data_IF_183288975688
#
_entry.id   IF_183288975688
#
_cell.length_a   1.000
_cell.length_b   1.000
_cell.length_c   1.000
_cell.angle_alpha   90.00
_cell.angle_beta   90.00
_cell.angle_gamma   90.00
#
_symmetry.space_group_name_H-M   'P 1'
#
loop_
_entity.id
_entity.type
_entity.pdbx_description
1 polymer ?
#
# COMPACT_ATOMS: atom_id res chain seq x y z
N UNK A 1 6.54 16.65 11.10
CA UNK A 1 5.47 15.16 11.74
C UNK A 1 5.56 13.91 10.07
N UNK A 2 5.12 15.05 9.27
CA UNK A 2 4.84 14.09 7.69
C UNK A 2 6.18 13.69 7.19
N UNK A 3 6.76 14.05 7.17
CA UNK A 3 8.30 13.51 6.80
C UNK A 3 8.76 12.43 7.51
N UNK A 4 8.61 12.33 8.66
CA UNK A 4 8.44 10.98 9.54
C UNK A 4 7.55 9.90 9.16
N UNK A 5 6.13 10.38 8.78
CA UNK A 5 4.98 9.71 8.33
C UNK A 5 5.43 8.76 7.05
N UNK A 6 5.75 9.78 6.15
CA UNK A 6 5.98 8.99 4.70
C UNK A 6 7.43 7.96 5.15
N UNK A 7 8.52 8.28 5.74
CA UNK A 7 10.02 7.46 5.86
C UNK A 7 9.08 6.08 7.14
N UNK A 8 8.53 6.18 7.60
CA UNK A 8 7.79 5.34 8.73
C UNK A 8 6.90 4.23 7.81
N UNK A 9 6.60 4.61 6.47
CA UNK A 9 5.72 4.00 5.98
C UNK A 9 6.48 3.14 4.90
N UNK A 10 7.72 4.00 4.24
CA UNK A 10 8.64 3.17 3.59
C UNK A 10 8.92 1.95 4.11
N UNK A 11 9.82 2.08 5.32
CA UNK A 11 10.73 1.25 6.34
C UNK A 11 9.19 -0.39 6.53
N UNK A 12 8.01 0.28 6.75
CA UNK A 12 7.07 -0.57 6.81
C UNK A 12 6.51 -1.72 5.76
N UNK A 13 6.46 -1.20 4.72
CA UNK A 13 6.42 -1.52 3.35
C UNK A 13 7.52 -2.73 2.78
N UNK A 14 8.97 -1.74 2.79
CA UNK A 14 9.74 -2.32 2.85
C UNK A 14 9.67 -3.85 3.55
N UNK A 15 9.14 -3.98 4.78
CA UNK A 15 8.96 -5.02 5.93
C UNK A 15 8.13 -6.19 4.98
N UNK A 16 6.96 -5.31 4.95
CA UNK A 16 5.83 -6.20 3.73
C UNK A 16 6.85 -7.24 2.32
N UNK A 17 7.26 -5.94 1.58
CA UNK A 17 7.95 -6.49 0.43
C UNK A 17 9.32 -7.82 0.63
N UNK A 18 9.68 -7.61 1.79
CA UNK A 18 10.40 -9.15 2.25
C UNK A 18 9.70 -10.06 2.66
N UNK A 19 8.62 -10.14 3.51
CA UNK A 19 7.53 -10.71 3.62
C UNK A 19 6.95 -11.68 2.26
N UNK A 20 6.72 -11.10 1.77
CA UNK A 20 5.99 -10.84 0.48
C UNK A 20 6.91 -11.98 -0.30
N UNK A 21 8.33 -11.68 -0.57
CA UNK A 21 9.35 -12.44 -1.16
C UNK A 21 9.29 -14.34 -0.60
N UNK A 22 9.37 -13.88 0.84
CA UNK A 22 9.55 -14.92 1.63
C UNK A 22 8.36 -16.08 1.41
N UNK A 23 7.43 -15.56 1.95
CA UNK A 23 6.03 -16.21 2.10
C UNK A 23 5.02 -15.50 2.22
N UNK A 24 4.57 -15.17 0.94
CA UNK A 24 3.34 -14.41 0.79
C UNK A 24 2.11 -14.45 1.48
N UNK A 25 1.84 -15.90 1.28
CA UNK A 25 0.97 -16.34 2.42
C UNK A 25 0.54 -16.19 3.28
N UNK A 26 1.74 -15.18 4.23
CA UNK A 26 1.50 -14.69 5.68
C UNK A 26 0.15 -13.90 5.46
N UNK A 27 0.51 -12.88 4.45
CA UNK A 27 -0.78 -12.01 4.24
C UNK A 27 -1.85 -12.29 3.53
N UNK A 28 -1.92 -13.30 2.57
CA UNK A 28 -3.01 -13.71 1.99
C UNK A 28 -3.64 -14.49 2.86
N UNK A 29 -3.29 -15.40 3.75
CA UNK A 29 -3.90 -16.40 4.24
C UNK A 29 -4.40 -16.19 5.89
N UNK A 30 -4.09 -14.68 6.11
CA UNK A 30 -3.98 -14.48 7.46
C UNK A 30 -5.52 -13.99 7.58
N UNK A 31 -6.03 -14.29 9.19
CA UNK A 31 -6.77 -13.85 9.76
C UNK A 31 -8.05 -12.72 9.21
N UNK A 32 -6.89 -11.54 9.02
CA UNK A 32 -7.73 -10.55 8.68
C UNK A 32 -8.41 -10.28 7.43
N UNK A 33 -7.12 -11.19 6.67
CA UNK A 33 -7.68 -11.10 5.27
C UNK A 33 -9.07 -12.03 5.17
N UNK A 34 -9.23 -13.08 5.62
CA UNK A 34 -10.17 -13.96 5.71
C UNK A 34 -11.76 -13.44 6.44
N UNK A 35 -11.24 -12.58 7.75
CA UNK A 35 -12.57 -12.02 7.65
C UNK A 35 -12.80 -11.15 6.87
N UNK A 36 -12.04 -10.10 5.98
CA UNK A 36 -12.32 -9.10 4.95
C UNK A 36 -12.90 -10.10 4.09
N UNK A 37 -12.58 -10.99 3.35
CA UNK A 37 -12.96 -11.57 2.69
C UNK A 37 -14.69 -12.57 2.53
N UNK A 38 -14.77 -13.03 4.15
CA UNK A 38 -16.15 -13.55 4.86
C UNK A 38 -17.01 -11.75 4.59
N UNK A 39 -16.59 -10.87 4.78
CA UNK A 39 -17.01 -9.79 4.71
C UNK A 39 -17.98 -9.14 3.71
N UNK A 40 -17.11 -8.74 2.60
CA UNK A 40 -17.14 -8.58 1.15
C UNK A 40 -17.07 -9.43 0.21
N UNK A 41 -17.27 -11.03 0.19
CA UNK A 41 -17.65 -11.50 -0.41
C UNK A 41 -16.00 -11.63 -1.51
N UNK A 42 -14.98 -10.91 -1.63
CA UNK A 42 -14.06 -10.91 -2.43
C UNK A 42 -13.53 -12.02 -2.01
N UNK A 43 -12.57 -12.89 -3.02
CA UNK A 43 -11.77 -14.07 -2.78
C UNK A 43 -10.63 -13.72 -1.89
N UNK A 44 -9.88 -14.76 -1.67
CA UNK A 44 -8.46 -15.03 -0.67
C UNK A 44 -7.44 -15.38 -1.62
N UNK A 45 -6.56 -14.46 -1.95
CA UNK A 45 -5.30 -14.82 -3.35
C UNK A 45 -4.66 -15.84 -2.80
N UNK A 46 -4.41 -16.41 -3.75
CA UNK A 46 -3.75 -17.46 -3.81
C UNK A 46 -2.24 -17.73 -3.69
N UNK A 47 -1.67 -18.00 -3.04
CA UNK A 47 0.29 -17.70 -3.29
C UNK A 47 0.75 -18.66 -4.29
N UNK A 48 0.33 -19.78 -4.12
CA UNK A 48 0.47 -20.76 -5.45
C UNK A 48 0.79 -20.69 -6.29
N UNK A 49 -0.75 -19.98 -7.30
CA UNK A 49 -1.22 -19.97 -8.11
C UNK A 49 -0.36 -19.22 -9.20
N UNK A 50 0.36 -18.56 -8.94
CA UNK A 50 1.17 -17.42 -9.98
C UNK A 50 2.41 -16.55 -8.98
N UNK A 51 3.74 -17.46 -9.03
CA UNK A 51 4.52 -17.02 -7.84
C UNK A 51 5.34 -15.83 -8.76
N UNK A 52 5.39 -15.99 -10.10
CA UNK A 52 6.78 -15.10 -10.74
C UNK A 52 5.67 -13.61 -10.22
N UNK A 53 4.31 -13.56 -10.27
CA UNK A 53 3.57 -12.40 -10.15
C UNK A 53 3.74 -11.93 -8.55
N UNK A 54 3.36 -12.66 -7.62
CA UNK A 54 3.68 -12.31 -6.22
C UNK A 54 4.93 -12.11 -6.26
N UNK A 55 6.07 -12.42 -6.68
CA UNK A 55 7.73 -11.73 -6.97
C UNK A 55 7.40 -10.32 -7.65
N UNK A 56 7.11 -10.21 -8.63
CA UNK A 56 6.85 -9.31 -9.29
C UNK A 56 6.34 -7.84 -8.26
N UNK A 57 5.36 -8.26 -7.73
CA UNK A 57 4.62 -7.46 -6.57
C UNK A 57 5.72 -6.99 -5.53
N UNK A 58 6.42 -8.22 -4.60
CA UNK A 58 7.18 -7.68 -3.80
C UNK A 58 8.56 -6.70 -4.29
N UNK A 59 9.01 -6.85 -5.64
CA UNK A 59 9.74 -6.02 -6.40
C UNK A 59 9.42 -4.53 -6.14
N UNK A 60 7.96 -4.76 -6.62
CA UNK A 60 7.29 -3.20 -7.04
C UNK A 60 7.41 -2.40 -5.58
N UNK A 61 6.65 -3.23 -4.96
CA UNK A 61 6.24 -2.50 -2.90
C UNK A 61 7.96 -1.91 -2.55
N UNK A 62 8.82 -3.03 -2.67
CA UNK A 62 10.11 -2.65 -2.71
C UNK A 62 10.77 -1.50 -3.10
N UNK A 63 10.64 -1.66 -4.35
CA UNK A 63 11.08 -0.20 -5.13
C UNK A 63 10.44 1.36 -4.49
N UNK A 64 9.20 0.83 -4.31
CA UNK A 64 8.21 2.43 -3.95
C UNK A 64 8.44 2.79 -2.81
N UNK A 65 8.69 1.74 -1.83
CA UNK A 65 8.97 1.82 -0.51
C UNK A 65 10.78 2.64 -0.70
N UNK A 66 11.20 2.14 -0.59
CA UNK A 66 12.75 2.99 -1.16
C UNK A 66 12.47 4.12 -1.80
N UNK A 67 11.91 4.95 -2.60
CA UNK A 67 11.17 5.86 -2.85
C UNK A 67 10.44 6.61 -1.62
N UNK A 68 9.53 6.07 -0.92
CA UNK A 68 9.29 7.08 0.50
C UNK A 68 10.19 7.28 1.28
N UNK A 69 11.37 6.24 1.42
CA UNK A 69 12.56 6.98 2.51
C UNK A 69 12.86 8.04 2.28
N UNK A 70 13.46 7.63 0.33
CA UNK A 70 14.36 8.56 0.26
C UNK A 70 13.58 9.85 0.04
N UNK A 71 12.46 10.20 -0.63
CA UNK A 71 11.80 11.52 -0.59
C UNK A 71 11.17 11.84 0.61
N UNK A 72 10.93 11.12 1.58
CA UNK A 72 10.72 11.59 2.58
C UNK A 72 12.11 12.48 2.95
N UNK A 73 13.15 12.42 2.75
CA UNK A 73 14.64 12.88 3.46
C UNK A 73 14.83 13.67 2.15
N UNK A 74 14.39 14.08 1.43
CA UNK A 74 14.33 14.90 -0.26
C UNK A 74 13.66 16.10 0.21
N UNK A 75 12.96 16.22 1.25
CA UNK A 75 12.61 17.46 2.13
C UNK A 75 10.74 17.25 1.09
N UNK A 76 10.14 18.43 1.75
CA UNK A 76 8.91 18.89 1.78
C UNK A 76 8.38 18.75 0.13
N UNK A 77 9.06 19.33 -0.82
CA UNK A 77 8.60 19.21 -2.44
C UNK A 77 8.50 17.86 -3.03
N UNK A 78 8.99 17.00 -2.62
CA UNK A 78 9.12 15.32 -2.67
C UNK A 78 7.12 15.08 -2.41
N UNK A 79 6.70 15.72 -1.19
CA UNK A 79 5.63 15.11 -0.26
C UNK A 79 4.25 15.18 -1.22
N UNK A 80 4.01 15.74 -2.36
CA UNK A 80 3.02 16.31 -2.93
C UNK A 80 2.84 14.80 -3.86
N UNK A 81 4.29 14.34 -4.49
CA UNK A 81 3.95 13.20 -5.13
C UNK A 81 3.90 11.92 -4.32
N UNK A 82 4.23 11.78 -3.43
CA UNK A 82 4.44 10.87 -2.35
C UNK A 82 3.17 11.01 -2.02
N UNK A 83 2.45 11.60 -2.05
CA UNK A 83 1.15 11.63 -1.31
C UNK A 83 0.07 10.98 -2.29
N UNK A 84 0.48 11.60 -3.79
CA UNK A 84 -0.58 11.86 -4.86
C UNK A 84 -0.17 10.00 -5.34
N UNK A 85 0.84 9.44 -5.55
CA UNK A 85 0.92 7.94 -5.53
C UNK A 85 0.87 7.37 -4.35
N UNK A 86 0.59 7.19 -3.15
CA UNK A 86 -0.34 6.33 -1.98
C UNK A 86 -1.88 6.57 -2.61
N UNK A 87 -2.19 7.77 -2.72
CA UNK A 87 -3.98 7.89 -3.03
C UNK A 87 -4.27 7.52 -4.40
N UNK A 88 -3.23 7.55 -5.14
CA UNK A 88 -4.26 6.95 -6.38
C UNK A 88 -3.91 5.72 -6.04
N UNK A 89 -3.08 4.85 -5.74
CA UNK A 89 -2.94 3.40 -5.25
C UNK A 89 -3.93 2.98 -4.93
N UNK A 90 -4.49 3.45 -3.28
CA UNK A 90 -5.90 3.36 -2.59
C UNK A 90 -7.25 3.17 -3.50
N UNK A 91 -7.23 4.44 -4.32
CA UNK A 91 -8.40 4.88 -4.56
C UNK A 91 -8.44 3.55 -5.73
N UNK A 92 -7.31 3.32 -6.49
CA UNK A 92 -7.84 2.41 -7.93
C UNK A 92 -7.83 1.08 -7.22
N UNK A 93 -7.05 0.46 -6.11
CA UNK A 93 -7.53 -0.62 -5.48
C UNK A 93 -8.94 -1.07 -5.02
N UNK A 94 -9.66 0.42 -4.63
CA UNK A 94 -10.80 0.30 -4.20
C UNK A 94 -11.64 0.11 -5.47
N UNK A 95 -11.80 0.75 -6.11
CA UNK A 95 -12.42 0.72 -7.58
C UNK A 95 -12.22 -0.78 -8.08
N UNK A 96 -11.00 -1.28 -8.00
CA UNK A 96 -10.83 -2.66 -8.54
C UNK A 96 -11.36 -3.58 -7.90
N UNK A 97 -11.75 -3.33 -6.53
CA UNK A 97 -12.29 -3.90 -5.55
C UNK A 97 -13.61 -4.08 -5.90
N UNK A 98 -14.11 -3.50 -6.35
CA UNK A 98 -15.43 -2.92 -7.32
C UNK A 98 -16.03 -3.47 -8.17
N UNK A 99 -15.09 -4.08 -8.70
CA UNK A 99 -14.81 -5.14 -9.89
C UNK A 99 -14.80 -6.47 -9.92
N UNK A 100 -14.82 -7.46 -10.87
CA UNK A 100 -14.59 -8.82 -10.50
C UNK A 100 -13.07 -9.35 -10.64
N UNK A 101 -12.14 -8.16 -10.38
CA UNK A 101 -10.97 -8.04 -10.62
C UNK A 101 -10.54 -8.15 -9.37
N UNK A 102 -11.38 -7.75 -7.97
CA UNK A 102 -10.73 -7.34 -6.49
C UNK A 102 -10.45 -8.85 -6.45
N UNK A 103 -10.00 -8.40 -4.66
CA UNK A 103 -9.38 -9.80 -3.83
C UNK A 103 -9.48 -8.68 -2.38
N UNK A 104 -9.76 -9.87 -1.29
CA UNK A 104 -9.34 -9.55 0.01
C UNK A 104 -8.75 -8.42 0.58
N UNK A 105 -7.42 -9.08 -0.07
CA UNK A 105 -5.73 -9.16 -0.03
C UNK A 105 -5.77 -7.05 -0.09
N UNK A 106 -6.11 -7.32 -1.70
CA UNK A 106 -6.28 -5.39 -2.50
C UNK A 106 -6.83 -4.89 -1.91
N UNK A 107 -8.53 -5.10 -1.11
CA UNK A 107 -9.31 -4.39 -0.34
C UNK A 107 -8.35 -3.91 1.01
N UNK A 108 -7.97 -4.52 1.53
CA UNK A 108 -7.00 -4.37 2.92
C UNK A 108 -5.91 -3.27 2.53
N UNK A 109 -5.29 -3.29 0.91
CA UNK A 109 -4.26 -2.69 0.43
C UNK A 109 -4.98 -1.16 0.09
N UNK A 110 -6.50 -1.18 -0.11
CA UNK A 110 -6.63 0.28 -0.74
C UNK A 110 -7.47 0.80 0.77
N UNK A 111 -7.69 -0.28 1.43
CA UNK A 111 -8.01 0.92 2.41
C UNK A 111 -6.87 1.56 3.15
N UNK A 112 -5.71 0.99 3.93
CA UNK A 112 -4.75 1.17 4.14
C UNK A 112 -3.99 2.65 3.81
N UNK A 113 -4.61 2.41 2.33
CA UNK A 113 -3.48 3.37 1.18
C UNK A 113 -4.25 4.48 1.68
N UNK A 114 -5.65 4.76 1.56
CA UNK A 114 -6.38 5.88 1.23
C UNK A 114 -6.64 6.74 2.54
N UNK A 115 -6.59 5.74 3.92
CA UNK A 115 -6.09 5.89 5.64
C UNK A 115 -4.78 6.76 5.42
N UNK A 116 -3.44 5.97 5.07
CA UNK A 116 -2.72 6.70 5.51
C UNK A 116 -2.65 7.99 4.70
N UNK A 117 -3.03 8.20 3.60
CA UNK A 117 -3.26 9.06 2.36
C UNK A 117 -3.88 10.57 3.33
N UNK A 118 -5.25 9.99 4.13
CA UNK A 118 -6.07 10.85 4.71
C UNK A 118 -5.24 11.58 5.88
N UNK A 119 -4.03 10.59 6.89
CA UNK A 119 -3.69 11.23 7.71
C UNK A 119 -2.45 11.98 7.24
N UNK A 120 -1.84 11.87 6.02
CA UNK A 120 -1.01 12.80 5.89
C UNK A 120 -1.12 14.08 5.14
N UNK A 121 -2.51 14.01 4.43
CA UNK A 121 -3.27 15.06 4.22
C UNK A 121 -3.70 16.00 5.44
N UNK A 122 -3.55 15.57 6.54
CA UNK A 122 -4.84 15.86 7.74
C UNK A 122 -3.04 16.48 8.67
N UNK A 123 -2.03 15.74 8.36
CA UNK A 123 -0.72 16.25 8.69
C UNK A 123 -0.13 16.74 8.50
N UNK A 124 0.21 16.93 6.85
CA UNK A 124 0.83 18.11 6.40
C UNK A 124 0.89 18.87 5.86
N UNK A 125 0.83 20.49 6.02
CA UNK A 125 0.18 21.37 5.74
C UNK A 125 1.03 21.71 4.42
N UNK A 126 2.27 21.25 3.83
CA UNK A 126 3.01 21.21 2.32
C UNK A 126 1.91 20.65 1.52
N UNK A 127 1.02 19.72 1.67
CA UNK A 127 -0.27 19.30 0.99
C UNK A 127 -0.92 19.80 0.68
N UNK A 128 -1.11 20.75 1.10
CA UNK A 128 -2.47 21.70 0.88
C UNK A 128 -2.03 23.12 0.53
N UNK A 129 -0.78 23.67 0.65
CA UNK A 129 -0.02 25.18 -0.04
C UNK A 129 0.34 24.31 -1.26
N UNK A 130 -0.83 24.50 -2.29
CA UNK A 130 0.00 24.69 -3.75
C UNK A 130 -0.04 25.97 -3.88
N UNK A 131 1.55 26.58 -3.85
CA UNK A 131 1.91 27.29 -4.30
C UNK A 131 1.96 27.60 -5.67
#
# INVERSE_FOLDING_TARGET
MSARLFEFKGWADVAVAILLTVKPGIFYNSPITREVSRLSGLHVSDASAAPGFNQAIACMVAAVSVGYIVGARSGPAARPALFSMTLTWGVLSLITCATSRGSATLLISGINHVLFSGLSYYFDSSLVKLK
#
